data_IF_209371730749
#
_entry.id   IF_209371730749
#
_cell.length_a   1.000
_cell.length_b   1.000
_cell.length_c   1.000
_cell.angle_alpha   90.00
_cell.angle_beta   90.00
_cell.angle_gamma   90.00
#
_symmetry.space_group_name_H-M   'P 1'
#
loop_
_entity.id
_entity.type
_entity.pdbx_description
1 polymer ?
#
# COMPACT_ATOMS: atom_id res chain seq x y z
N UNK A 1 18.52 7.35 2.14
CA UNK A 1 17.34 7.28 3.12
C UNK A 1 17.05 8.45 3.67
N UNK A 2 16.19 8.42 4.38
CA UNK A 2 15.58 9.71 5.00
C UNK A 2 15.28 9.25 6.66
N UNK A 3 15.35 10.24 7.28
CA UNK A 3 15.07 10.20 8.77
C UNK A 3 13.39 9.99 9.09
N UNK A 4 12.27 9.96 7.97
CA UNK A 4 10.63 9.94 8.25
C UNK A 4 10.25 8.27 8.11
N UNK A 5 11.48 7.79 7.54
CA UNK A 5 11.15 6.31 6.84
C UNK A 5 11.79 5.53 7.56
N UNK A 6 10.94 4.18 7.86
CA UNK A 6 12.47 2.65 8.14
C UNK A 6 12.69 2.37 6.46
N UNK A 7 13.74 1.68 6.71
CA UNK A 7 14.19 0.56 5.55
C UNK A 7 15.23 -0.49 6.10
N UNK A 8 14.95 -1.26 5.16
CA UNK A 8 15.78 -2.73 5.49
C UNK A 8 16.84 -2.72 4.49
N UNK A 9 17.56 -3.26 4.78
CA UNK A 9 19.41 -3.61 4.08
C UNK A 9 19.36 -5.58 4.42
N UNK A 10 19.18 -5.74 3.10
CA UNK A 10 19.53 -6.95 3.30
C UNK A 10 20.73 -7.82 3.33
N UNK A 11 21.43 -8.02 4.07
CA UNK A 11 22.94 -8.27 3.81
C UNK A 11 23.83 -9.87 4.12
N UNK A 12 22.78 -10.64 3.93
CA UNK A 12 22.73 -12.28 3.24
C UNK A 12 22.61 -12.66 4.74
N UNK A 13 23.23 -12.60 6.18
CA UNK A 13 23.60 -12.89 6.96
C UNK A 13 23.14 -12.61 8.21
N UNK A 14 22.83 -10.58 7.74
CA UNK A 14 22.43 -9.92 8.71
C UNK A 14 21.17 -9.28 7.64
N UNK A 15 20.01 -8.82 8.39
CA UNK A 15 19.42 -8.44 7.86
C UNK A 15 19.18 -7.14 8.87
N UNK A 16 19.78 -6.02 8.37
CA UNK A 16 19.44 -4.54 8.90
C UNK A 16 17.94 -3.60 8.89
N UNK A 17 17.33 -3.45 9.88
CA UNK A 17 16.83 -2.07 9.72
C UNK A 17 16.74 -0.86 10.41
N UNK A 18 17.26 0.10 9.51
CA UNK A 18 17.20 1.47 9.44
C UNK A 18 15.87 2.17 10.07
N UNK A 19 15.72 2.51 11.33
CA UNK A 19 14.78 2.98 11.69
C UNK A 19 14.49 4.85 12.36
N UNK A 20 14.38 5.56 11.23
CA UNK A 20 14.50 6.83 10.98
C UNK A 20 13.95 7.64 12.21
N UNK A 21 14.71 8.79 12.79
CA UNK A 21 14.16 9.59 14.27
C UNK A 21 13.12 10.31 14.24
N UNK A 22 12.23 10.16 13.16
CA UNK A 22 10.99 10.88 12.52
C UNK A 22 9.97 9.49 12.39
N UNK A 23 10.33 8.25 11.96
CA UNK A 23 9.43 7.78 11.84
C UNK A 23 8.71 6.81 12.76
N UNK A 24 7.49 6.52 11.91
CA UNK A 24 6.50 6.43 13.02
C UNK A 24 5.97 5.06 13.25
N UNK A 25 5.43 5.02 14.58
CA UNK A 25 5.57 3.83 15.12
C UNK A 25 4.69 2.54 14.27
N UNK A 26 3.85 2.50 13.59
CA UNK A 26 3.38 1.17 12.69
C UNK A 26 4.22 1.13 11.61
N UNK A 27 4.88 2.00 10.84
CA UNK A 27 6.07 2.12 10.40
C UNK A 27 7.38 1.30 10.52
N UNK A 28 7.64 1.73 12.02
CA UNK A 28 8.88 0.55 12.95
C UNK A 28 8.36 -1.33 12.72
N UNK A 29 6.82 -1.02 13.11
CA UNK A 29 6.01 -2.47 13.58
C UNK A 29 6.48 -2.86 12.01
N UNK A 30 5.93 -2.92 11.01
CA UNK A 30 5.95 -3.06 9.78
C UNK A 30 7.34 -3.68 9.50
N UNK A 31 8.31 -2.90 9.65
CA UNK A 31 9.60 -2.51 9.44
C UNK A 31 9.68 -4.00 9.85
N UNK A 32 10.05 -3.98 10.99
CA UNK A 32 10.24 -5.66 11.93
C UNK A 32 9.28 -6.56 11.38
N UNK A 33 8.29 -6.85 10.91
CA UNK A 33 7.30 -7.91 10.20
C UNK A 33 7.91 -8.23 8.60
N UNK A 34 8.39 -7.53 7.89
CA UNK A 34 8.55 -7.56 6.79
C UNK A 34 10.17 -8.27 6.76
N UNK A 35 11.32 -7.74 7.61
CA UNK A 35 12.31 -8.41 7.85
C UNK A 35 12.54 -9.87 8.57
N UNK A 36 11.63 -9.81 9.84
CA UNK A 36 11.25 -11.07 10.22
C UNK A 36 10.58 -12.25 9.24
N UNK A 37 9.75 -11.60 8.28
CA UNK A 37 9.50 -12.70 7.20
C UNK A 37 10.80 -12.76 6.17
N UNK A 38 11.20 -12.18 5.62
CA UNK A 38 12.86 -12.58 5.06
C UNK A 38 13.30 -12.96 5.64
N UNK A 39 13.59 -12.88 7.24
CA UNK A 39 14.78 -13.79 7.86
C UNK A 39 14.12 -15.36 7.58
N UNK A 40 12.67 -15.68 8.65
CA UNK A 40 12.33 -17.22 8.33
C UNK A 40 11.92 -17.62 6.81
N UNK A 41 11.23 -16.85 6.09
CA UNK A 41 11.04 -17.61 4.64
C UNK A 41 11.84 -17.52 3.57
N UNK A 42 12.74 -16.73 3.31
CA UNK A 42 14.05 -16.72 2.25
C UNK A 42 15.01 -17.65 3.10
N UNK A 43 15.58 -16.51 4.36
CA UNK A 43 16.97 -17.30 4.82
C UNK A 43 16.76 -18.69 5.93
N UNK A 44 15.42 -18.82 5.70
CA UNK A 44 14.67 -20.40 6.65
C UNK A 44 15.55 -19.99 7.88
N UNK A 45 15.53 -19.07 8.54
CA UNK A 45 15.74 -18.25 10.35
C UNK A 45 17.05 -17.87 10.38
N UNK A 46 18.02 -17.81 9.65
CA UNK A 46 19.99 -18.34 9.92
C UNK A 46 19.67 -16.94 10.26
N UNK A 47 19.58 -15.78 9.13
CA UNK A 47 20.13 -14.36 9.64
C UNK A 47 19.86 -13.78 10.73
N UNK A 48 20.65 -13.05 11.17
CA UNK A 48 20.77 -12.11 12.21
C UNK A 48 19.17 -10.67 11.78
N UNK A 49 18.55 -10.23 12.93
CA UNK A 49 17.80 -8.96 12.68
C UNK A 49 18.60 -8.01 13.73
N UNK A 50 19.08 -6.87 13.19
CA UNK A 50 19.71 -5.90 13.58
C UNK A 50 19.03 -4.24 13.60
N UNK A 51 18.93 -3.56 14.72
CA UNK A 51 17.51 -2.66 14.34
C UNK A 51 18.92 -1.13 14.53
N UNK A 52 18.89 -0.32 13.54
CA UNK A 52 19.60 1.06 13.46
C UNK A 52 18.96 2.06 13.77
N UNK A 53 19.16 2.61 15.37
CA UNK A 53 18.35 3.46 15.39
C UNK A 53 18.99 4.91 16.09
N UNK A 54 18.51 5.41 17.17
CA UNK A 54 19.16 6.62 17.93
C UNK A 54 19.67 6.13 18.81
N UNK A 55 19.39 5.04 19.42
CA UNK A 55 20.22 3.95 20.74
C UNK A 55 21.11 3.26 20.13
N UNK A 56 21.38 3.07 19.07
CA UNK A 56 22.65 2.38 18.22
C UNK A 56 23.84 2.68 18.39
N UNK A 57 24.88 1.93 18.94
CA UNK A 57 26.30 1.89 18.83
C UNK A 57 27.18 2.26 17.65
N UNK A 58 27.89 3.57 17.78
CA UNK A 58 28.51 3.99 16.52
C UNK A 58 29.06 3.15 15.82
N UNK A 59 29.42 1.94 16.31
CA UNK A 59 29.82 0.43 15.58
C UNK A 59 28.69 -0.28 15.24
N UNK A 60 27.55 0.02 15.48
CA UNK A 60 26.81 -0.96 14.65
C UNK A 60 26.26 0.22 13.52
N UNK A 61 26.05 1.33 13.53
CA UNK A 61 25.91 1.86 12.51
C UNK A 61 27.31 2.17 11.42
N UNK A 62 28.53 1.94 11.92
CA UNK A 62 29.21 1.83 10.80
C UNK A 62 29.55 0.88 10.27
N UNK A 63 29.16 -0.91 11.08
CA UNK A 63 28.66 -1.65 10.23
C UNK A 63 27.49 -1.23 9.16
N UNK A 64 26.91 -1.07 9.32
CA UNK A 64 25.34 -0.83 8.52
C UNK A 64 26.11 -0.51 7.34
N UNK A 65 26.71 1.00 7.35
CA UNK A 65 27.16 1.54 5.95
C UNK A 65 28.12 1.08 5.09
N UNK A 66 28.97 -0.07 6.24
CA UNK A 66 29.85 -0.89 5.78
C UNK A 66 29.15 -1.98 4.29
N UNK A 67 28.12 -2.59 5.13
CA UNK A 67 27.47 -3.44 4.51
C UNK A 67 26.48 -2.72 3.39
N UNK A 68 26.11 -1.61 3.48
CA UNK A 68 25.39 -0.86 2.10
C UNK A 68 26.67 -0.31 0.98
N UNK A 69 27.83 -0.30 1.54
CA UNK A 69 28.91 0.28 0.37
C UNK A 69 28.78 1.65 0.16
N UNK A 70 28.24 2.55 0.65
CA UNK A 70 28.32 4.10 0.92
C UNK A 70 27.42 4.50 1.69
N UNK A 71 27.98 5.65 1.85
CA UNK A 71 27.60 6.77 2.60
C UNK A 71 27.81 6.92 4.01
N UNK A 72 26.80 7.67 4.90
CA UNK A 72 27.15 8.38 6.35
C UNK A 72 26.21 8.53 6.54
N UNK A 73 26.23 8.61 8.41
CA UNK A 73 25.14 9.45 9.04
C UNK A 73 24.90 10.87 8.12
N UNK A 74 25.79 11.27 7.69
CA UNK A 74 25.74 12.87 7.45
C UNK A 74 25.19 12.80 6.00
N UNK A 75 24.80 11.85 5.08
CA UNK A 75 24.31 11.88 4.03
C UNK A 75 22.52 11.39 4.11
N UNK A 76 22.22 11.25 5.27
CA UNK A 76 20.95 11.12 5.41
C UNK A 76 19.72 12.15 6.12
N UNK A 77 18.98 11.99 4.69
CA UNK A 77 18.19 13.69 4.79
C UNK A 77 17.27 13.89 5.35
N UNK A 78 16.85 14.65 5.92
CA UNK A 78 15.62 15.03 6.89
C UNK A 78 14.19 14.21 6.20
N UNK A 79 13.45 13.76 7.55
CA UNK A 79 12.19 13.57 6.59
C UNK A 79 11.62 14.18 6.15
N UNK A 80 11.36 15.34 5.87
CA UNK A 80 10.65 16.00 4.79
C UNK A 80 11.03 15.63 3.08
N UNK A 81 12.41 15.36 3.05
CA UNK A 81 12.95 14.65 1.62
C UNK A 81 12.28 13.61 1.37
N UNK A 82 11.71 12.85 2.25
CA UNK A 82 10.52 11.46 2.01
C UNK A 82 9.36 11.97 1.76
N UNK A 83 8.89 13.26 1.46
CA UNK A 83 7.51 13.17 1.49
C UNK A 83 6.86 13.10 2.46
N UNK A 84 5.45 14.08 2.02
CA UNK A 84 4.55 14.01 3.29
C UNK A 84 4.37 13.28 3.81
N UNK A 85 4.23 12.38 4.80
CA UNK A 85 3.36 10.96 4.93
C UNK A 85 1.62 11.48 5.10
N UNK A 86 1.58 12.52 5.11
CA UNK A 86 0.60 12.95 5.37
C UNK A 86 -0.25 13.06 3.79
N UNK A 87 0.74 13.34 3.17
CA UNK A 87 -0.04 13.37 1.44
C UNK A 87 0.02 11.76 0.65
N UNK A 88 0.85 11.05 1.13
CA UNK A 88 0.94 9.42 1.17
C UNK A 88 -0.34 8.82 2.04
N UNK A 89 -0.27 9.11 3.43
CA UNK A 89 -1.96 8.86 4.12
C UNK A 89 -3.23 9.29 3.50
N UNK A 90 -2.95 10.56 3.15
CA UNK A 90 -4.51 11.47 2.27
C UNK A 90 -4.53 10.47 1.06
N UNK A 91 -3.58 9.95 0.82
CA UNK A 91 -4.15 8.74 -0.83
C UNK A 91 -4.39 7.72 -0.57
N UNK A 92 -4.10 7.45 0.49
CA UNK A 92 -4.31 6.12 1.13
C UNK A 92 -5.95 6.03 2.09
N UNK A 93 -5.99 7.13 2.82
CA UNK A 93 -7.89 7.97 3.00
C UNK A 93 -8.76 8.33 1.73
N UNK A 94 -8.40 7.89 0.79
CA UNK A 94 -9.13 7.62 -0.40
C UNK A 94 -10.81 6.71 0.58
N UNK A 95 -11.79 7.18 -0.13
CA UNK A 95 -12.58 6.27 0.57
C UNK A 95 -12.77 4.93 -0.32
N UNK A 96 -12.51 3.61 -0.14
CA UNK A 96 -12.53 2.89 -0.92
C UNK A 96 -14.03 2.36 -1.14
N UNK A 97 -15.15 2.16 -1.85
CA UNK A 97 -16.37 1.91 -2.02
C UNK A 97 -16.77 1.16 -3.53
N UNK A 98 -17.86 0.60 -2.92
CA UNK A 98 -18.14 -0.05 -4.40
C UNK A 98 -19.43 0.03 -4.72
N UNK A 99 -19.51 0.24 -6.08
CA UNK A 99 -20.91 0.71 -6.67
C UNK A 99 -21.45 -0.69 -8.04
N UNK A 100 -22.87 -1.33 -7.12
CA UNK A 100 -23.43 -1.85 -8.26
C UNK A 100 -24.30 -1.11 -9.13
N UNK A 101 -24.09 -1.36 -10.14
CA UNK A 101 -24.34 -1.17 -11.89
C UNK A 101 -25.64 -2.80 -12.23
N UNK A 102 -27.04 -1.79 -12.17
CA UNK A 102 -28.12 -2.62 -12.27
C UNK A 102 -28.89 -1.87 -12.97
N UNK A 103 -29.66 -3.22 -14.14
CA UNK A 103 -31.23 -2.79 -14.65
C UNK A 103 -32.02 -3.39 -14.74
N UNK A 104 -32.09 -4.18 -13.32
CA UNK A 104 -32.96 -5.33 -13.05
C UNK A 104 -34.80 -4.97 -12.72
N UNK A 105 -34.45 -3.42 -12.29
CA UNK A 105 -36.12 -2.65 -12.65
C UNK A 105 -36.60 -2.24 -13.86
N UNK A 106 -35.77 -2.50 -14.52
CA UNK A 106 -36.54 -1.58 -15.92
C UNK A 106 -35.43 -0.86 -16.26
N UNK A 107 -34.14 0.24 -15.40
CA UNK A 107 -33.75 1.17 -15.46
C UNK A 107 -32.50 0.88 -15.00
N UNK A 108 -31.58 1.52 -15.74
CA UNK A 108 -29.85 1.26 -15.28
C UNK A 108 -29.81 2.22 -13.93
N UNK A 109 -29.83 1.87 -12.58
CA UNK A 109 -29.16 2.60 -11.52
C UNK A 109 -27.88 2.09 -10.91
N UNK A 110 -26.59 2.96 -10.38
CA UNK A 110 -25.38 2.51 -9.48
C UNK A 110 -25.93 2.86 -8.30
N UNK A 111 -25.42 2.72 -7.52
CA UNK A 111 -26.13 2.06 -6.49
C UNK A 111 -24.78 2.12 -5.27
N UNK A 112 -24.37 2.83 -4.34
CA UNK A 112 -23.22 2.02 -3.55
C UNK A 112 -23.76 1.28 -2.14
N UNK A 113 -22.88 -0.05 -2.57
CA UNK A 113 -23.38 -1.15 -2.13
C UNK A 113 -22.50 -1.58 -0.56
N UNK A 114 -20.96 -0.98 -0.62
CA UNK A 114 -20.49 -0.85 0.63
C UNK A 114 -19.19 -0.19 0.75
N UNK A 115 -18.70 -0.55 1.90
CA UNK A 115 -17.44 0.45 1.98
C UNK A 115 -16.21 -1.30 3.09
N UNK A 116 -15.16 -0.44 3.04
CA UNK A 116 -14.20 -1.18 3.64
C UNK A 116 -14.76 -2.12 5.13
N UNK A 117 -14.58 -3.09 6.02
CA UNK A 117 -14.39 -4.65 5.06
C UNK A 117 -15.21 -4.76 3.47
N UNK A 118 -14.55 -5.18 2.92
CA UNK A 118 -15.57 -5.39 1.40
C UNK A 118 -15.33 -6.95 1.43
N UNK A 119 -16.36 -7.73 0.82
CA UNK A 119 -16.57 -8.98 0.92
C UNK A 119 -17.15 -9.56 -0.64
N UNK A 120 -16.90 -11.07 -0.60
CA UNK A 120 -17.52 -11.44 -2.51
C UNK A 120 -18.27 -11.18 -2.62
N UNK A 121 -19.27 -11.51 -1.19
CA UNK A 121 -20.86 -11.77 -1.37
C UNK A 121 -21.47 -10.77 -1.71
N UNK A 122 -21.00 -9.56 -1.60
CA UNK A 122 -21.39 -8.39 -2.53
C UNK A 122 -21.37 -8.15 -3.94
N UNK A 123 -20.77 -9.16 -4.37
CA UNK A 123 -20.54 -9.15 -6.40
C UNK A 123 -21.55 -10.28 -6.82
N UNK A 124 -23.18 -9.77 -7.22
CA UNK A 124 -24.02 -10.46 -7.77
C UNK A 124 -23.65 -11.20 -9.28
N UNK A 125 -23.26 -12.17 -9.87
CA UNK A 125 -23.04 -12.89 -10.97
C UNK A 125 -23.96 -11.79 -12.14
N UNK A 126 -25.57 -11.53 -12.12
CA UNK A 126 -25.48 -11.10 -12.68
C UNK A 126 -25.90 -9.62 -13.12
N UNK A 127 -24.78 -8.88 -12.05
CA UNK A 127 -24.92 -7.21 -12.29
C UNK A 127 -23.12 -6.86 -12.64
N UNK A 128 -23.20 -5.61 -13.04
CA UNK A 128 -21.64 -4.94 -12.88
C UNK A 128 -21.32 -4.07 -11.67
N UNK A 129 -19.86 -4.08 -11.41
CA UNK A 129 -19.95 -3.37 -9.73
C UNK A 129 -18.74 -2.47 -10.27
N UNK A 130 -18.50 -1.11 -9.48
CA UNK A 130 -17.40 -0.49 -10.10
C UNK A 130 -16.60 -0.10 -8.46
N UNK A 131 -15.75 -0.66 -8.63
CA UNK A 131 -14.91 -0.82 -7.44
C UNK A 131 -13.98 0.68 -7.21
N UNK A 132 -14.37 1.58 -6.58
CA UNK A 132 -13.07 2.95 -6.34
C UNK A 132 -12.43 2.40 -5.40
N UNK A 133 -10.97 1.59 -5.72
CA UNK A 133 -9.63 1.52 -4.78
C UNK A 133 -9.31 2.63 -4.32
N UNK A 134 -9.78 3.34 -4.59
CA UNK A 134 -8.24 4.57 -3.75
C UNK A 134 -7.27 5.12 -4.79
N UNK A 135 -6.32 5.45 -4.42
CA UNK A 135 -4.97 5.36 -5.13
C UNK A 135 -4.17 4.07 -5.56
N UNK A 136 -4.92 2.77 -5.52
CA UNK A 136 -4.59 1.89 -6.13
C UNK A 136 -5.13 1.50 -7.73
N UNK A 137 -6.30 2.49 -8.25
CA UNK A 137 -7.18 2.69 -9.33
C UNK A 137 -8.76 2.50 -9.08
N UNK A 138 -9.30 2.61 -10.39
CA UNK A 138 -10.68 2.32 -10.14
C UNK A 138 -10.51 0.99 -11.36
N UNK A 139 -11.77 -0.31 -10.80
CA UNK A 139 -11.81 -1.55 -10.72
C UNK A 139 -13.63 -1.73 -11.59
N UNK A 140 -13.54 -2.23 -12.72
CA UNK A 140 -14.67 -2.38 -13.26
C UNK A 140 -14.67 -4.20 -13.46
N UNK A 141 -15.80 -4.63 -12.28
CA UNK A 141 -15.94 -6.22 -12.53
C UNK A 141 -17.36 -6.93 -12.99
N UNK A 142 -17.07 -7.20 -13.98
CA UNK A 142 -18.77 -7.41 -15.27
C UNK A 142 -19.16 -9.21 -14.61
N UNK A 143 -20.21 -8.96 -14.00
CA UNK A 143 -21.04 -10.38 -13.92
C UNK A 143 -20.96 -11.21 -15.04
N UNK A 144 -21.31 -12.40 -15.15
CA UNK A 144 -21.32 -13.47 -16.20
C UNK A 144 -22.65 -13.24 -16.71
N UNK A 145 -23.60 -12.83 -15.64
CA UNK A 145 -25.28 -13.02 -16.18
C UNK A 145 -25.32 -11.17 -16.49
N UNK A 146 -24.70 -10.21 -16.36
CA UNK A 146 -24.88 -9.30 -16.65
C UNK A 146 -25.37 -8.44 -17.79
N UNK A 147 -26.14 -7.97 -18.16
CA UNK A 147 -26.91 -7.81 -18.95
C UNK A 147 -25.96 -6.68 -20.39
N UNK A 148 -26.23 -6.74 -21.90
CA UNK A 148 -25.49 -6.17 -22.57
C UNK A 148 -25.29 -4.57 -21.81
N UNK A 149 -26.67 -3.88 -21.69
CA UNK A 149 -26.77 -2.53 -21.13
C UNK A 149 -25.39 -2.21 -20.23
N UNK A 150 -25.44 -3.28 -18.82
CA UNK A 150 -24.73 -2.80 -17.80
C UNK A 150 -23.26 -3.05 -18.12
N UNK A 151 -22.82 -3.92 -18.91
CA UNK A 151 -21.33 -3.76 -19.38
C UNK A 151 -21.03 -2.44 -20.23
N UNK A 152 -21.87 -2.22 -21.06
CA UNK A 152 -21.54 -0.92 -22.01
C UNK A 152 -21.56 0.72 -20.54
N UNK A 153 -22.50 0.27 -20.40
CA UNK A 153 -22.25 1.93 -19.44
C UNK A 153 -22.02 1.70 -18.44
N UNK A 154 -21.16 0.34 -17.39
CA UNK A 154 -20.15 0.42 -16.30
C UNK A 154 -18.95 0.46 -17.10
N UNK A 155 -18.61 0.31 -18.22
CA UNK A 155 -17.04 1.26 -18.32
C UNK A 155 -17.17 2.30 -18.93
N UNK A 156 -18.75 2.75 -19.65
CA UNK A 156 -18.85 4.50 -19.17
C UNK A 156 -18.44 5.12 -18.38
N UNK A 157 -19.23 4.78 -17.28
CA UNK A 157 -19.38 5.10 -15.91
C UNK A 157 -17.44 5.00 -15.87
N UNK A 158 -16.95 3.85 -15.34
CA UNK A 158 -15.67 4.26 -14.70
C UNK A 158 -14.53 4.97 -15.59
N UNK A 159 -15.20 5.23 -17.20
CA UNK A 159 -13.90 6.37 -17.46
C UNK A 159 -14.67 8.09 -17.33
N UNK A 160 -15.70 8.35 -16.86
CA UNK A 160 -16.90 9.40 -16.42
C UNK A 160 -15.94 9.40 -14.76
N UNK A 161 -15.51 8.24 -14.35
CA UNK A 161 -15.67 8.26 -12.76
C UNK A 161 -14.23 8.66 -12.73
N UNK A 162 -13.36 8.33 -13.54
CA UNK A 162 -11.61 8.69 -13.42
C UNK A 162 -11.23 10.51 -13.60
N UNK A 163 -12.42 10.33 -14.43
CA UNK A 163 -12.01 11.93 -15.21
C UNK A 163 -12.35 12.91 -13.88
N UNK A 164 -13.47 12.96 -13.53
CA UNK A 164 -14.29 13.32 -12.12
C UNK A 164 -13.63 13.07 -10.76
N UNK A 165 -13.06 12.53 -10.37
CA UNK A 165 -12.10 11.99 -9.42
C UNK A 165 -10.53 12.51 -9.93
N UNK A 166 -10.07 13.04 -11.10
CA UNK A 166 -8.82 13.44 -11.10
C UNK A 166 -7.71 12.38 -11.08
N UNK A 167 -7.55 11.31 -11.57
CA UNK A 167 -7.01 10.06 -11.54
C UNK A 167 -5.99 10.36 -12.68
#
# INVERSE_FOLDING_TARGET
MNKGDCFILDARDTIYIYQGLDSGRIERVKAIQVASGIRDTVHGGRSKIVIIDEGSTDADVAQFFEELGEGSVADIKEAEAGGDDVEHERSIDTEVSLHRISDADGELKVVRVGTRPLAQELLDPNDCFLLDGGVTGVFVWVGKGASQKERKESMLLAQKYLQYRGY
#
